data_IF_085160658438
#
_entry.id   IF_085160658438
#
_cell.length_a   1.000
_cell.length_b   1.000
_cell.length_c   1.000
_cell.angle_alpha   90.00
_cell.angle_beta   90.00
_cell.angle_gamma   90.00
#
_symmetry.space_group_name_H-M   'P 1'
#
loop_
_entity.id
_entity.type
_entity.pdbx_description
1 polymer ?
#
# COMPACT_ATOMS: atom_id res chain seq x y z
N UNK A 1 -29.45 22.04 -4.66
CA UNK A 1 -28.70 21.25 -4.98
C UNK A 1 -28.75 20.24 -3.76
N UNK A 2 -28.92 18.81 -3.78
CA UNK A 2 -29.09 17.90 -2.58
C UNK A 2 -28.06 17.09 -2.67
N UNK A 3 -28.25 16.66 -1.18
CA UNK A 3 -26.56 16.52 -0.80
C UNK A 3 -27.28 15.38 -0.07
N UNK A 4 -25.96 14.21 -0.58
CA UNK A 4 -26.02 12.72 -1.19
C UNK A 4 -25.25 12.23 -0.05
N UNK A 5 -24.98 11.08 0.64
CA UNK A 5 -23.56 10.81 1.18
C UNK A 5 -23.96 9.31 2.65
N UNK A 6 -23.22 8.23 2.06
CA UNK A 6 -22.98 7.30 3.43
C UNK A 6 -21.81 7.55 4.21
N UNK A 7 -22.35 7.49 5.15
CA UNK A 7 -21.10 8.07 6.78
C UNK A 7 -21.02 6.51 7.40
N UNK A 8 -19.86 6.24 7.20
CA UNK A 8 -19.19 4.78 7.86
C UNK A 8 -18.75 5.03 9.15
N UNK A 9 -18.32 4.22 10.17
CA UNK A 9 -17.51 4.37 11.42
C UNK A 9 -15.88 4.10 11.07
N UNK A 10 -15.72 3.99 9.66
CA UNK A 10 -14.15 3.92 9.30
C UNK A 10 -13.70 4.56 8.33
N UNK A 11 -13.08 5.41 7.38
CA UNK A 11 -12.76 6.33 6.48
C UNK A 11 -11.73 5.83 5.66
N UNK A 12 -10.61 5.19 6.83
CA UNK A 12 -9.41 4.29 6.75
C UNK A 12 -9.40 3.00 7.17
N UNK A 13 -9.77 1.89 6.00
CA UNK A 13 -9.46 0.19 6.74
C UNK A 13 -7.95 -0.19 6.28
N UNK A 14 -7.61 -0.22 7.51
CA UNK A 14 -6.11 -1.34 7.52
C UNK A 14 -6.89 -2.53 8.20
N UNK A 15 -6.60 -3.58 7.65
CA UNK A 15 -6.97 -4.90 8.52
C UNK A 15 -5.77 -6.09 8.20
N UNK A 16 -5.39 -6.63 8.63
CA UNK A 16 -4.93 -7.71 8.74
C UNK A 16 -5.09 -8.86 7.92
N UNK A 17 -4.13 -9.78 7.33
CA UNK A 17 -4.95 -10.81 6.63
C UNK A 17 -5.21 -12.34 7.64
N UNK A 18 -4.41 -11.71 9.26
CA UNK A 18 -4.69 -12.88 9.94
C UNK A 18 -5.97 -12.56 11.66
N UNK A 19 -6.65 -11.35 11.06
CA UNK A 19 -7.54 -11.34 11.78
C UNK A 19 -8.59 -11.83 11.35
N UNK A 20 -9.99 -11.46 12.03
CA UNK A 20 -11.17 -11.72 11.58
C UNK A 20 -11.57 -10.90 10.81
N UNK A 21 -13.16 -10.93 9.92
CA UNK A 21 -12.98 -10.00 8.97
C UNK A 21 -13.84 -8.69 9.77
N UNK A 22 -13.72 -7.17 8.77
CA UNK A 22 -13.92 -6.25 9.73
C UNK A 22 -15.50 -5.75 9.52
N UNK A 23 -15.96 -5.18 10.89
CA UNK A 23 -17.27 -5.12 10.51
C UNK A 23 -17.51 -3.04 10.22
N UNK A 24 -18.23 -3.14 9.22
CA UNK A 24 -18.59 -2.09 9.18
C UNK A 24 -19.63 -1.08 9.24
N UNK A 25 -20.07 0.01 10.08
CA UNK A 25 -21.44 0.28 9.89
C UNK A 25 -21.62 1.43 9.35
N UNK A 26 -22.77 1.37 8.67
CA UNK A 26 -23.06 2.33 7.30
C UNK A 26 -24.42 3.05 8.12
N UNK A 27 -25.13 4.61 7.90
CA UNK A 27 -25.99 4.64 8.21
C UNK A 27 -26.00 6.16 6.87
N UNK A 28 -27.11 6.48 6.31
CA UNK A 28 -27.08 7.63 6.23
C UNK A 28 -27.84 8.56 7.46
N UNK A 29 -27.63 10.43 6.48
CA UNK A 29 -27.63 11.26 7.75
C UNK A 29 -29.53 11.87 6.92
N UNK A 30 -29.49 12.57 5.53
CA UNK A 30 -30.15 12.85 5.23
C UNK A 30 -31.20 12.66 4.27
N UNK A 31 -31.13 10.90 3.51
CA UNK A 31 -32.05 10.61 3.03
C UNK A 31 -31.51 9.37 2.59
N UNK A 32 -32.65 8.21 2.49
CA UNK A 32 -32.14 7.44 1.96
C UNK A 32 -31.19 7.26 0.93
N UNK A 33 -30.67 6.05 1.31
CA UNK A 33 -29.64 6.22 0.05
C UNK A 33 -29.38 4.62 -0.05
N UNK A 34 -28.75 3.93 -1.46
CA UNK A 34 -28.67 2.60 -1.70
C UNK A 34 -27.16 2.60 -1.35
N UNK A 35 -26.92 1.40 -0.55
CA UNK A 35 -26.23 0.88 0.07
C UNK A 35 -25.43 -0.36 -0.60
N UNK A 36 -24.31 -0.30 -1.67
CA UNK A 36 -24.07 -0.86 -2.48
C UNK A 36 -22.10 -1.20 -2.92
N UNK A 37 -21.66 -2.01 -1.61
CA UNK A 37 -20.36 -1.29 -0.72
C UNK A 37 -19.33 -2.39 -2.21
N UNK A 38 -18.19 -1.59 -2.73
CA UNK A 38 -17.43 -2.44 -3.74
C UNK A 38 -15.64 -1.88 -3.17
N UNK A 39 -15.36 -2.68 -2.68
CA UNK A 39 -13.89 -3.07 -2.66
C UNK A 39 -12.91 -3.93 -3.41
N UNK A 40 -11.81 -3.45 -3.78
CA UNK A 40 -10.88 -3.63 -4.93
C UNK A 40 -8.97 -2.96 -4.16
N UNK A 41 -8.61 -4.32 -4.04
CA UNK A 41 -6.94 -3.66 -3.77
C UNK A 41 -6.17 -4.21 -5.78
N UNK A 42 -5.82 -3.20 -6.24
CA UNK A 42 -4.97 -3.08 -7.32
C UNK A 42 -4.14 -2.88 -7.06
N UNK A 43 -2.93 -2.51 -6.42
CA UNK A 43 -1.18 -2.30 -6.02
C UNK A 43 -1.32 -3.29 -4.96
N UNK A 44 0.45 -3.45 -4.81
CA UNK A 44 1.05 -4.42 -4.02
C UNK A 44 2.22 -3.18 -3.69
N UNK A 45 2.00 -3.38 -2.38
CA UNK A 45 3.97 -2.34 -2.16
C UNK A 45 4.84 -3.85 -1.43
N UNK A 46 5.55 -3.95 -2.21
CA UNK A 46 6.78 -5.09 -1.56
C UNK A 46 8.13 -4.42 -0.74
N UNK A 47 7.84 -4.74 0.70
CA UNK A 47 9.04 -3.88 1.51
C UNK A 47 10.60 -4.43 1.06
N UNK A 48 11.31 -3.68 0.78
CA UNK A 48 12.84 -4.17 0.67
C UNK A 48 13.84 -3.37 1.73
N UNK A 49 14.29 -4.00 1.97
CA UNK A 49 15.74 -3.51 3.45
C UNK A 49 16.81 -3.28 2.42
N UNK A 50 17.59 -2.21 3.06
CA UNK A 50 18.68 -1.96 2.28
C UNK A 50 19.66 -3.00 2.30
N UNK A 51 20.39 -3.35 1.17
CA UNK A 51 22.00 -4.69 1.34
C UNK A 51 22.94 -3.81 1.31
N UNK A 52 22.81 -2.46 1.00
CA UNK A 52 24.28 -1.94 1.24
C UNK A 52 24.02 -0.26 1.81
N UNK A 53 24.59 0.10 2.60
CA UNK A 53 24.72 1.33 3.39
C UNK A 53 25.85 2.29 3.59
N UNK A 54 25.81 3.59 2.74
CA UNK A 54 27.71 3.98 2.64
C UNK A 54 26.89 5.56 3.04
N UNK A 55 27.83 6.37 4.20
CA UNK A 55 28.02 7.22 4.57
C UNK A 55 29.21 8.11 3.93
N UNK A 56 28.84 9.13 3.51
CA UNK A 56 30.38 9.87 2.60
C UNK A 56 30.21 11.09 2.52
N UNK A 57 31.11 11.63 2.65
CA UNK A 57 31.90 13.41 3.06
C UNK A 57 31.08 13.77 1.50
N UNK A 58 30.45 14.86 1.45
CA UNK A 58 30.43 15.26 -0.12
C UNK A 58 31.75 16.59 -0.37
N UNK A 59 31.61 16.92 -1.85
CA UNK A 59 32.74 18.02 -2.11
C UNK A 59 32.90 19.11 -1.01
N UNK A 60 34.17 19.11 -0.12
CA UNK A 60 34.25 20.57 0.70
C UNK A 60 34.03 21.61 -0.03
N UNK A 61 34.31 21.78 -1.21
CA UNK A 61 34.62 22.81 -2.00
C UNK A 61 32.70 23.12 -2.84
N UNK A 62 32.21 22.71 -2.54
CA UNK A 62 30.82 22.66 -3.32
C UNK A 62 29.34 22.85 -2.35
N UNK A 63 30.04 21.27 -1.33
CA UNK A 63 28.67 21.35 -0.05
C UNK A 63 29.01 21.80 1.09
N UNK A 64 29.93 22.92 1.20
CA UNK A 64 29.72 23.03 2.53
C UNK A 64 29.27 24.47 3.04
N UNK A 65 28.08 24.04 4.64
CA UNK A 65 27.46 25.14 4.80
C UNK A 65 28.36 26.46 5.00
N UNK A 66 27.50 27.42 5.36
CA UNK A 66 28.90 28.71 5.55
C UNK A 66 28.86 28.80 7.28
N UNK A 67 28.02 27.86 8.06
CA UNK A 67 28.83 27.27 9.32
C UNK A 67 30.47 26.75 9.27
N UNK A 68 30.61 26.03 8.14
CA UNK A 68 31.67 25.36 7.84
C UNK A 68 31.40 24.18 7.79
N UNK A 69 29.87 23.37 8.15
CA UNK A 69 29.58 21.96 8.30
C UNK A 69 29.98 21.66 6.97
N UNK A 70 30.49 20.21 6.89
CA UNK A 70 30.10 19.74 5.77
C UNK A 70 28.85 18.65 5.55
N UNK A 71 28.82 18.81 4.47
CA UNK A 71 27.54 17.88 3.93
C UNK A 71 27.39 16.52 3.64
N UNK A 72 27.04 15.61 4.44
CA UNK A 72 27.12 14.45 4.04
C UNK A 72 26.35 13.67 3.44
N UNK A 73 26.09 12.30 2.68
CA UNK A 73 24.68 11.26 1.97
C UNK A 73 25.32 10.07 2.43
N UNK A 74 23.97 9.61 2.69
CA UNK A 74 23.71 8.44 2.67
C UNK A 74 23.13 7.90 1.99
N UNK A 75 23.90 6.97 1.20
CA UNK A 75 23.47 5.71 0.07
C UNK A 75 22.83 4.75 0.33
N UNK A 76 21.50 4.54 0.56
CA UNK A 76 21.08 2.79 0.63
C UNK A 76 20.76 2.47 -0.84
N UNK A 77 21.72 1.10 -1.02
CA UNK A 77 21.10 0.80 -2.27
C UNK A 77 20.10 -0.70 -1.67
N UNK A 78 19.33 -0.63 -2.76
CA UNK A 78 18.17 -2.24 -2.27
C UNK A 78 18.19 -2.95 -3.98
N UNK A 79 18.06 -4.48 -3.43
CA UNK A 79 17.88 -5.00 -4.17
C UNK A 79 16.99 -5.22 -4.61
N UNK A 80 16.49 -5.55 -5.87
CA UNK A 80 15.24 -5.69 -6.75
C UNK A 80 15.73 -6.77 -7.74
N UNK A 81 14.01 -7.82 -7.62
CA UNK A 81 14.32 -8.86 -8.46
C UNK A 81 12.53 -8.44 -9.51
N UNK A 82 12.57 -8.71 -10.40
CA UNK A 82 11.32 -8.94 -11.04
C UNK A 82 11.12 -10.43 -12.14
N UNK A 83 10.27 -10.10 -11.00
CA UNK A 83 10.16 -11.97 -12.33
C UNK A 83 9.50 -11.95 -14.15
N UNK A 84 8.57 -10.54 -13.88
CA UNK A 84 7.86 -10.57 -14.73
C UNK A 84 8.01 -8.71 -15.39
N UNK A 85 7.71 -8.20 -16.14
CA UNK A 85 7.83 -6.95 -16.39
C UNK A 85 6.74 -6.46 -15.62
N UNK A 86 7.05 -4.84 -15.21
CA UNK A 86 6.02 -4.32 -14.39
C UNK A 86 5.92 -2.95 -14.09
N UNK A 87 5.09 -2.17 -14.19
CA UNK A 87 4.96 -0.56 -13.94
C UNK A 87 5.02 -0.40 -12.54
N UNK A 88 6.49 -0.09 -11.53
CA UNK A 88 6.94 0.22 -10.47
C UNK A 88 6.95 1.05 -10.10
N UNK A 89 6.42 2.09 -8.97
CA UNK A 89 6.69 3.26 -7.83
C UNK A 89 7.42 3.13 -6.85
N UNK A 90 8.73 3.65 -6.63
CA UNK A 90 9.66 3.24 -5.07
C UNK A 90 8.40 4.65 -3.97
N UNK A 91 8.34 3.94 -3.09
CA UNK A 91 7.30 4.32 -1.98
C UNK A 91 8.21 4.54 -0.71
N UNK A 92 8.52 5.91 -0.05
CA UNK A 92 9.33 5.95 0.96
C UNK A 92 8.52 6.97 1.67
N UNK A 93 7.35 6.40 3.05
CA UNK A 93 6.14 6.77 3.70
C UNK A 93 7.15 7.96 4.30
N UNK A 94 8.09 7.96 5.06
CA UNK A 94 8.90 8.77 5.87
C UNK A 94 9.19 9.75 4.93
N UNK A 95 9.64 10.14 3.63
CA UNK A 95 10.44 11.00 2.96
C UNK A 95 9.06 11.42 1.75
N UNK A 96 8.11 10.61 1.14
CA UNK A 96 7.61 11.46 0.35
C UNK A 96 6.67 12.44 0.42
N UNK A 97 6.12 12.94 -0.58
CA UNK A 97 5.22 14.18 -0.24
C UNK A 97 5.76 15.58 0.68
N UNK A 98 6.75 14.97 0.70
CA UNK A 98 7.45 16.43 1.92
C UNK A 98 8.92 16.92 1.00
N UNK A 99 8.97 18.12 0.62
CA UNK A 99 9.82 19.03 -0.11
C UNK A 99 10.42 19.73 0.63
N UNK A 100 9.55 20.60 1.36
CA UNK A 100 9.94 21.72 2.33
C UNK A 100 10.13 21.40 3.62
N UNK A 101 9.24 20.88 4.28
CA UNK A 101 8.63 20.00 5.68
C UNK A 101 9.98 18.64 6.26
N UNK A 102 10.55 18.64 4.84
CA UNK A 102 11.64 17.47 5.86
C UNK A 102 13.20 18.73 6.22
N UNK A 103 13.41 17.73 6.72
CA UNK A 103 14.95 18.16 7.89
C UNK A 103 15.85 17.50 6.79
N UNK A 104 15.57 16.85 5.93
CA UNK A 104 16.65 16.33 4.91
C UNK A 104 16.93 17.38 4.10
N UNK A 105 18.22 17.58 3.37
CA UNK A 105 18.71 19.19 2.17
C UNK A 105 18.36 18.50 0.91
N UNK A 106 18.07 17.09 0.92
CA UNK A 106 18.39 16.62 -0.47
C UNK A 106 17.73 14.78 -0.32
N UNK A 107 16.37 14.78 -0.90
CA UNK A 107 16.47 13.14 -0.71
C UNK A 107 16.29 12.82 -2.55
N UNK A 108 16.67 11.78 -3.00
CA UNK A 108 16.53 10.95 -4.70
C UNK A 108 17.02 9.93 -5.11
N UNK A 109 16.08 9.11 -5.59
CA UNK A 109 16.59 8.05 -5.95
C UNK A 109 16.79 7.99 -7.29
N UNK A 110 17.72 6.58 -7.54
CA UNK A 110 17.77 6.28 -8.73
C UNK A 110 17.40 4.54 -8.69
N UNK A 111 16.93 4.41 -9.88
CA UNK A 111 16.77 2.77 -10.33
C UNK A 111 17.55 2.16 -11.62
N UNK A 112 18.41 1.35 -11.57
CA UNK A 112 19.52 1.05 -12.45
C UNK A 112 19.63 -0.63 -12.50
N UNK A 113 20.07 -1.31 -14.08
CA UNK A 113 20.06 -2.22 -14.03
C UNK A 113 21.49 -2.74 -13.61
N UNK A 114 22.01 -4.24 -14.43
CA UNK A 114 23.32 -4.50 -13.71
C UNK A 114 24.66 -3.80 -13.96
N UNK A 115 23.93 -3.36 -15.54
CA UNK A 115 25.04 -2.52 -16.77
C UNK A 115 24.79 -1.00 -16.54
N UNK A 116 24.13 -0.48 -15.27
CA UNK A 116 24.39 0.47 -14.56
C UNK A 116 23.05 1.54 -15.65
N UNK A 117 22.29 0.91 -16.28
CA UNK A 117 21.67 1.73 -17.30
C UNK A 117 20.37 2.08 -16.30
N UNK A 118 20.23 3.19 -16.32
CA UNK A 118 19.25 3.80 -15.48
C UNK A 118 17.94 4.43 -16.45
N UNK A 119 16.63 3.71 -15.66
CA UNK A 119 15.16 3.48 -16.09
C UNK A 119 14.46 4.81 -15.20
N UNK A 120 14.89 4.57 -14.21
CA UNK A 120 13.98 5.76 -13.19
C UNK A 120 14.54 6.78 -12.16
N UNK A 121 14.58 7.56 -11.99
CA UNK A 121 14.98 8.81 -10.93
C UNK A 121 13.48 9.53 -10.74
N UNK A 122 13.94 9.93 -9.50
CA UNK A 122 12.75 10.69 -8.65
C UNK A 122 13.31 11.35 -7.24
N UNK A 123 12.27 11.86 -6.44
CA UNK A 123 12.31 12.43 -5.51
C UNK A 123 11.41 12.25 -4.26
N UNK A 124 10.76 13.67 -3.95
CA UNK A 124 9.75 13.33 -2.88
C UNK A 124 8.10 13.25 -3.31
N UNK A 125 7.92 13.19 -5.01
CA UNK A 125 6.92 12.69 -6.14
C UNK A 125 7.51 11.60 -6.76
N UNK A 126 8.17 10.24 -6.51
CA UNK A 126 8.00 9.19 -7.02
C UNK A 126 6.83 8.96 -8.57
N UNK A 127 7.36 8.93 -9.20
CA UNK A 127 6.14 8.71 -10.52
C UNK A 127 6.68 6.89 -11.08
N UNK A 128 5.12 6.30 -10.99
CA UNK A 128 5.97 4.69 -12.11
C UNK A 128 6.12 5.08 -13.06
N UNK A 129 7.18 4.00 -13.49
CA UNK A 129 7.75 3.52 -14.49
C UNK A 129 7.96 2.31 -14.78
N UNK A 130 7.92 1.68 -16.03
CA UNK A 130 7.62 0.79 -16.42
C UNK A 130 9.32 -0.19 -16.59
N UNK A 131 9.29 -1.21 -15.77
CA UNK A 131 10.97 -2.16 -15.83
C UNK A 131 10.44 -3.34 -16.40
N UNK A 132 11.11 -3.93 -17.14
CA UNK A 132 10.92 -5.09 -17.94
C UNK A 132 11.81 -6.26 -16.61
N UNK A 133 11.52 -7.68 -17.09
CA UNK A 133 11.97 -8.82 -16.72
C UNK A 133 13.18 -8.78 -16.21
N UNK A 134 13.94 -8.66 -14.36
CA UNK A 134 15.20 -8.76 -14.54
C UNK A 134 15.91 -8.02 -13.08
N UNK A 135 16.79 -7.97 -12.77
CA UNK A 135 17.52 -7.84 -11.63
C UNK A 135 18.47 -6.43 -11.54
N UNK A 136 17.45 -5.39 -10.68
CA UNK A 136 18.07 -3.67 -10.38
C UNK A 136 18.77 -3.48 -9.32
N UNK A 137 18.60 -2.54 -8.96
CA UNK A 137 19.51 -1.49 -7.95
C UNK A 137 18.61 -0.43 -7.79
N UNK A 138 18.15 -0.51 -6.36
CA UNK A 138 17.32 0.58 -6.06
C UNK A 138 18.27 1.64 -5.51
N UNK A 139 18.99 2.72 -5.67
CA UNK A 139 19.93 3.53 -4.68
C UNK A 139 18.97 4.69 -3.99
N UNK A 140 19.10 4.79 -3.14
CA UNK A 140 18.32 6.13 -2.49
C UNK A 140 19.07 6.75 -1.96
N UNK A 141 19.45 8.13 -1.95
CA UNK A 141 20.30 9.45 -1.49
C UNK A 141 19.77 9.92 -0.78
N UNK A 142 20.17 10.52 0.26
CA UNK A 142 19.69 11.28 1.74
C UNK A 142 21.29 12.31 2.17
N UNK A 143 20.99 13.60 2.03
CA UNK A 143 21.37 14.63 2.37
C UNK A 143 21.23 15.42 3.49
N UNK A 144 22.38 15.43 4.48
CA UNK A 144 22.31 15.80 5.83
C UNK A 144 23.48 16.40 6.33
N UNK A 145 23.68 17.70 6.93
CA UNK A 145 24.86 17.95 7.57
C UNK A 145 25.00 16.97 8.97
N UNK A 146 24.41 16.52 9.31
CA UNK A 146 24.21 15.90 11.16
C UNK A 146 24.54 14.06 10.70
N UNK A 147 26.11 13.51 11.00
CA UNK A 147 26.10 12.41 10.71
C UNK A 147 24.88 11.25 11.29
N UNK A 148 24.83 11.65 12.90
CA UNK A 148 23.87 10.98 13.75
C UNK A 148 21.85 10.76 13.18
N UNK A 149 21.64 11.79 12.05
CA UNK A 149 20.58 11.60 11.81
C UNK A 149 20.22 10.77 10.34
N UNK A 150 21.85 10.71 9.76
CA UNK A 150 22.09 9.82 9.04
C UNK A 150 22.07 8.54 9.14
N UNK A 151 22.42 8.13 10.33
CA UNK A 151 22.99 6.68 10.99
C UNK A 151 21.65 6.14 11.27
N UNK A 152 20.96 6.95 11.87
CA UNK A 152 19.25 5.98 12.20
C UNK A 152 18.58 6.02 10.92
N UNK A 153 18.69 5.83 9.58
CA UNK A 153 18.16 6.49 8.18
C UNK A 153 18.78 4.84 7.74
N UNK A 154 19.88 3.99 8.23
CA UNK A 154 20.82 3.26 7.74
C UNK A 154 20.15 1.67 6.85
N UNK A 155 19.18 1.51 7.87
CA UNK A 155 18.19 0.51 8.01
C UNK A 155 16.68 1.12 7.14
N UNK A 156 16.55 2.02 6.75
CA UNK A 156 15.13 2.33 6.01
C UNK A 156 14.48 1.67 5.34
N UNK A 157 13.57 1.02 5.49
CA UNK A 157 12.64 0.66 4.63
C UNK A 157 12.12 1.00 3.79
N UNK A 158 12.60 0.72 2.56
CA UNK A 158 11.43 1.37 0.87
C UNK A 158 10.57 0.42 0.32
N UNK A 159 9.44 0.62 0.51
CA UNK A 159 8.66 0.38 -0.49
C UNK A 159 8.40 -0.32 -2.34
N UNK A 160 8.16 -1.05 -3.14
CA UNK A 160 7.89 -1.05 -4.06
C UNK A 160 6.72 -1.21 -4.45
N UNK A 161 6.15 -0.27 -5.20
CA UNK A 161 4.49 -0.43 -5.47
C UNK A 161 4.67 -0.97 -7.12
N UNK A 162 3.96 -1.99 -7.41
CA UNK A 162 3.16 -2.51 -8.34
C UNK A 162 1.88 -2.15 -8.76
N UNK A 163 1.54 -2.31 -9.54
CA UNK A 163 -0.04 -2.44 -10.38
C UNK A 163 0.03 -3.96 -10.06
N UNK A 164 -1.21 -4.49 -9.93
CA UNK A 164 -1.73 -5.77 -10.32
C UNK A 164 -2.18 -6.29 -11.80
N UNK A 165 -2.83 -5.32 -12.71
CA UNK A 165 -3.14 -5.40 -13.70
C UNK A 165 -4.47 -6.00 -13.70
N UNK A 166 -3.94 -7.52 -14.05
CA UNK A 166 -4.74 -8.45 -14.13
C UNK A 166 -5.45 -9.47 -13.27
N UNK A 167 -4.59 -9.29 -12.00
CA UNK A 167 -4.91 -9.64 -11.14
C UNK A 167 -5.77 -8.47 -9.73
N UNK A 168 -6.12 -8.21 -10.12
CA UNK A 168 -6.85 -6.86 -9.00
C UNK A 168 -8.00 -8.33 -8.23
N UNK A 169 -7.81 -7.89 -7.12
CA UNK A 169 -8.41 -8.52 -6.43
C UNK A 169 -9.90 -7.70 -5.60
N UNK A 170 -10.96 -8.29 -6.03
CA UNK A 170 -12.25 -8.01 -5.30
C UNK A 170 -12.66 -8.48 -4.25
N UNK A 171 -12.57 -7.86 -3.61
CA UNK A 171 -13.39 -8.28 -1.87
C UNK A 171 -14.46 -8.42 -2.13
N UNK A 172 -15.04 -9.56 -0.80
CA UNK A 172 -16.42 -9.75 -0.79
C UNK A 172 -17.24 -9.37 0.23
N UNK A 173 -18.05 -8.83 0.45
CA UNK A 173 -19.14 -8.29 1.65
C UNK A 173 -19.86 -9.56 2.51
N UNK A 174 -20.38 -9.36 3.42
CA UNK A 174 -20.89 -10.52 4.04
C UNK A 174 -22.19 -9.38 5.50
N UNK A 175 -23.19 -10.46 5.58
CA UNK A 175 -24.15 -9.48 6.20
C UNK A 175 -24.11 -10.23 7.78
N UNK A 176 -23.03 -11.37 7.73
CA UNK A 176 -22.48 -11.89 9.16
C UNK A 176 -20.86 -12.12 9.28
N UNK A 177 -20.80 -11.83 11.00
CA UNK A 177 -19.21 -11.96 10.88
C UNK A 177 -18.74 -13.32 10.44
N UNK A 178 -19.55 -14.75 10.73
CA UNK A 178 -18.88 -15.91 10.13
C UNK A 178 -19.44 -16.31 8.22
N UNK A 179 -19.72 -15.18 7.60
CA UNK A 179 -20.34 -15.39 6.42
C UNK A 179 -18.76 -15.74 5.47
N UNK A 180 -17.48 -14.88 5.66
CA UNK A 180 -16.50 -15.65 4.75
C UNK A 180 -16.11 -16.68 5.38
N UNK A 181 -16.01 -17.68 6.68
CA UNK A 181 -15.88 -18.96 6.85
C UNK A 181 -16.93 -20.05 6.51
N UNK A 182 -18.02 -20.29 6.39
CA UNK A 182 -18.88 -20.21 6.02
C UNK A 182 -19.64 -20.35 4.78
N UNK A 183 -19.03 -19.14 3.46
CA UNK A 183 -19.36 -19.15 2.36
C UNK A 183 -21.03 -18.99 1.90
N UNK A 184 -21.35 -18.24 3.41
CA UNK A 184 -22.99 -18.14 2.98
C UNK A 184 -23.12 -16.60 3.66
N UNK A 185 -24.43 -16.01 3.37
CA UNK A 185 -24.57 -14.62 3.81
C UNK A 185 -23.89 -13.21 3.28
N UNK A 186 -23.60 -13.99 1.98
CA UNK A 186 -22.78 -12.55 0.68
C UNK A 186 -23.88 -11.62 0.68
N UNK A 187 -23.13 -10.34 1.30
CA UNK A 187 -24.07 -8.82 1.28
C UNK A 187 -23.82 -8.26 -0.15
N UNK A 188 -24.90 -7.68 -0.61
CA UNK A 188 -24.96 -7.42 -2.25
C UNK A 188 -25.76 -5.87 -1.88
N UNK A 189 -26.60 -5.54 -1.78
CA UNK A 189 -26.91 -4.45 -1.56
C UNK A 189 -28.11 -4.46 -0.23
N UNK A 190 -28.33 -2.86 0.14
CA UNK A 190 -29.39 -2.76 1.05
C UNK A 190 -29.77 -0.89 0.58
N UNK A 191 -31.30 -0.91 1.36
CA UNK A 191 -31.83 0.55 1.48
C UNK A 191 -31.13 1.14 2.58
N UNK A 192 -30.78 2.07 3.00
CA UNK A 192 -30.05 3.12 4.33
C UNK A 192 -31.42 3.86 4.52
N UNK A 193 -31.96 3.50 5.62
CA UNK A 193 -32.94 4.28 6.42
C UNK A 193 -32.16 5.84 6.73
N UNK A 194 -32.63 7.45 7.13
CA UNK A 194 -31.98 8.17 7.38
C UNK A 194 -31.99 7.65 9.34
N UNK A 195 -30.92 7.70 9.83
CA UNK A 195 -30.32 7.44 11.56
C UNK A 195 -30.80 5.67 11.60
N UNK A 196 -30.84 5.19 10.82
CA UNK A 196 -30.53 3.69 11.00
C UNK A 196 -28.89 3.21 10.57
N UNK A 197 -28.59 2.66 11.75
CA UNK A 197 -26.91 2.03 11.68
C UNK A 197 -27.26 0.65 10.62
N UNK A 198 -26.62 0.18 9.68
CA UNK A 198 -26.76 -1.11 9.11
C UNK A 198 -24.83 -1.43 9.04
N UNK A 199 -24.94 -2.79 9.96
CA UNK A 199 -23.53 -3.30 9.94
C UNK A 199 -23.45 -4.49 8.79
N UNK A 200 -22.43 -4.14 7.97
CA UNK A 200 -21.86 -5.67 7.33
C UNK A 200 -20.04 -5.56 7.00
N UNK A 201 -19.90 -6.96 7.07
CA UNK A 201 -18.44 -7.22 7.22
C UNK A 201 -17.52 -7.48 5.77
N UNK A 202 -16.56 -7.03 5.63
CA UNK A 202 -15.34 -7.34 4.87
C UNK A 202 -14.93 -8.53 4.98
N UNK A 203 -14.54 -9.32 4.05
CA UNK A 203 -13.97 -10.90 4.31
C UNK A 203 -12.62 -10.41 3.64
N UNK A 204 -12.02 -11.19 3.84
CA UNK A 204 -10.18 -11.38 3.45
C UNK A 204 -10.32 -11.81 2.03
N UNK A 205 -9.07 -11.34 1.65
CA UNK A 205 -8.77 -11.76 -0.38
C UNK A 205 -8.66 -13.37 0.40
N UNK A 206 -9.36 -14.10 -0.81
CA UNK A 206 -8.89 -15.99 -0.63
C UNK A 206 -7.60 -16.02 -1.01
N UNK A 207 -7.13 -16.63 -0.25
CA UNK A 207 -5.45 -17.08 -0.30
C UNK A 207 -4.70 -17.22 -1.49
N UNK A 208 -5.83 -18.18 -2.61
CA UNK A 208 -5.46 -18.67 -4.15
C UNK A 208 -5.24 -17.16 -5.31
N UNK A 209 -5.97 -15.95 -4.39
CA UNK A 209 -6.10 -14.63 -5.34
C UNK A 209 -4.77 -13.83 -4.91
N UNK A 210 -4.15 -14.49 -3.95
CA UNK A 210 -3.24 -13.24 -3.41
C UNK A 210 -2.06 -13.72 -4.60
N UNK A 211 -1.18 -12.15 -4.72
CA UNK A 211 0.11 -12.86 -5.57
C UNK A 211 0.77 -13.66 -5.20
N UNK A 212 1.66 -14.49 -6.21
CA UNK A 212 2.44 -14.94 -6.15
C UNK A 212 4.05 -14.60 -5.07
N UNK A 213 3.90 -13.43 -5.36
CA UNK A 213 5.13 -12.48 -5.23
C UNK A 213 5.05 -11.74 -3.89
N UNK A 214 3.85 -11.96 -2.97
CA UNK A 214 3.75 -11.37 -1.94
C UNK A 214 4.54 -12.04 -0.55
N UNK A 215 5.29 -11.58 -0.32
CA UNK A 215 5.96 -11.47 0.96
C UNK A 215 5.49 -10.76 2.16
N UNK A 216 5.65 -11.57 3.31
CA UNK A 216 4.89 -11.65 4.22
C UNK A 216 5.39 -9.70 5.21
N UNK A 217 4.35 -9.21 5.41
CA UNK A 217 4.84 -7.53 5.25
C UNK A 217 4.70 -7.03 4.13
N UNK A 218 4.01 -7.60 3.19
CA UNK A 218 3.80 -6.71 1.36
C UNK A 218 2.26 -6.04 1.99
N UNK A 219 2.06 -5.30 1.67
CA UNK A 219 0.64 -4.55 1.80
C UNK A 219 0.02 -4.23 0.17
N UNK A 220 -1.13 -4.84 0.31
CA UNK A 220 -2.38 -4.70 -0.59
C UNK A 220 -2.97 -3.71 -0.77
N UNK A 221 -3.07 -2.62 -1.22
CA UNK A 221 -3.66 -1.54 -1.48
C UNK A 221 -4.61 -1.26 -2.65
N UNK A 222 -5.74 -0.56 -2.14
CA UNK A 222 -6.77 -0.23 -3.13
C UNK A 222 -7.83 0.77 -2.87
N UNK A 223 -8.74 0.78 -3.16
CA UNK A 223 -9.86 1.45 -2.50
C UNK A 223 -11.13 0.88 -2.49
N UNK A 224 -11.92 0.96 -1.43
CA UNK A 224 -13.46 0.85 -1.31
C UNK A 224 -14.65 1.91 -1.58
N UNK A 225 -16.03 1.85 -1.89
CA UNK A 225 -17.08 2.75 -1.88
C UNK A 225 -18.17 2.36 -1.60
N UNK A 226 -18.71 3.18 -0.77
CA UNK A 226 -20.41 2.46 -0.39
C UNK A 226 -21.72 2.67 -1.35
N UNK A 227 -21.86 3.65 -1.84
CA UNK A 227 -22.54 3.66 -2.55
C UNK A 227 -22.62 3.74 -4.05
N UNK A 228 -24.22 3.33 -4.53
CA UNK A 228 -24.39 3.16 -6.23
C UNK A 228 -23.83 4.39 -7.12
N UNK A 229 -23.29 4.41 -8.02
CA UNK A 229 -23.28 5.31 -8.81
C UNK A 229 -24.48 5.28 -9.73
N UNK A 230 -24.96 6.24 -10.13
CA UNK A 230 -26.32 6.08 -11.04
C UNK A 230 -26.30 6.94 -12.44
N UNK A 231 -24.58 6.73 -12.74
CA UNK A 231 -24.47 7.22 -14.13
C UNK A 231 -23.19 5.97 -14.43
N UNK A 232 -23.16 5.32 -15.47
CA UNK A 232 -22.27 4.80 -16.45
C UNK A 232 -22.25 3.04 -15.68
N UNK A 233 -22.38 1.90 -15.93
CA UNK A 233 -22.26 0.26 -15.48
C UNK A 233 -21.01 0.23 -15.41
N UNK A 234 -20.00 0.70 -16.38
CA UNK A 234 -18.51 0.75 -16.82
C UNK A 234 -18.05 1.47 -15.13
N UNK A 235 -18.32 2.36 -14.38
CA UNK A 235 -18.19 2.86 -13.51
C UNK A 235 -18.29 2.34 -12.02
N UNK A 236 -19.13 1.52 -12.19
CA UNK A 236 -20.02 0.78 -11.08
C UNK A 236 -18.74 -0.31 -10.16
N UNK A 237 -17.74 -0.61 -11.27
CA UNK A 237 -16.83 -1.52 -10.43
C UNK A 237 -15.73 -0.91 -10.03
N UNK A 238 -15.41 0.23 -9.98
CA UNK A 238 -13.71 0.74 -10.01
C UNK A 238 -14.38 1.67 -8.85
N UNK A 239 -13.72 1.16 -7.59
CA UNK A 239 -14.68 2.52 -6.31
C UNK A 239 -13.46 3.65 -6.38
N UNK A 240 -12.55 3.63 -6.98
CA UNK A 240 -11.52 5.18 -7.44
C UNK A 240 -11.94 6.05 -7.77
N UNK A 241 -13.53 5.85 -8.43
CA UNK A 241 -13.94 6.68 -9.43
C UNK A 241 -15.51 7.11 -8.68
N UNK A 242 -15.63 6.52 -7.62
CA UNK A 242 -16.66 6.95 -7.30
C UNK A 242 -16.40 8.14 -6.30
N UNK A 243 -17.34 9.42 -5.83
CA UNK A 243 -17.11 10.78 -5.70
C UNK A 243 -16.70 10.46 -4.11
N UNK A 244 -17.35 9.37 -2.99
CA UNK A 244 -16.91 9.03 -2.10
C UNK A 244 -16.02 7.47 -1.78
N UNK A 245 -14.78 7.52 -2.39
CA UNK A 245 -13.85 6.96 -1.95
C UNK A 245 -13.47 6.90 -0.47
N UNK A 246 -13.15 5.82 -0.37
CA UNK A 246 -11.97 5.57 0.84
C UNK A 246 -10.52 4.32 0.82
N UNK A 247 -9.61 4.33 1.22
CA UNK A 247 -8.10 3.62 1.28
C UNK A 247 -8.79 2.70 1.64
N UNK A 248 -8.01 1.55 1.47
CA UNK A 248 -8.19 0.05 2.02
C UNK A 248 -7.11 -0.61 1.79
N UNK A 249 -5.92 -0.97 2.86
CA UNK A 249 -5.10 -1.55 3.02
C UNK A 249 -5.05 -2.93 3.20
N UNK A 250 -4.52 -4.18 2.54
CA UNK A 250 -4.40 -5.31 3.65
C UNK A 250 -2.93 -5.94 3.76
N UNK A 251 -2.70 -6.34 4.93
CA UNK A 251 -1.19 -6.90 5.30
C UNK A 251 -1.41 -8.58 4.97
N UNK A 252 -0.50 -8.86 3.81
CA UNK A 252 -0.11 -10.23 3.84
C UNK A 252 0.05 -10.86 5.05
N UNK A 253 -0.53 -11.95 5.59
CA UNK A 253 0.06 -12.87 6.51
C UNK A 253 1.17 -13.57 6.14
N UNK A 254 1.93 -14.39 7.32
CA UNK A 254 2.72 -15.19 7.08
C UNK A 254 2.49 -16.52 6.22
N UNK A 255 3.47 -16.24 5.23
CA UNK A 255 3.32 -17.65 4.33
C UNK A 255 3.28 -19.13 4.63
N UNK A 256 4.10 -18.58 5.34
CA UNK A 256 4.38 -20.71 6.22
C UNK A 256 3.44 -20.98 7.16
N UNK A 257 2.76 -21.57 6.65
CA UNK A 257 2.16 -23.03 7.84
C UNK A 257 3.10 -23.57 8.33
N UNK A 258 4.13 -23.19 9.65
CA UNK A 258 4.73 -24.12 10.30
C UNK A 258 3.97 -24.99 10.33
N UNK A 259 3.53 -26.30 9.75
CA UNK A 259 3.14 -27.60 10.51
C UNK A 259 4.09 -28.27 11.88
N UNK A 260 3.53 -27.82 13.06
CA UNK A 260 3.52 -28.61 14.45
C UNK A 260 3.43 -29.89 13.95
N UNK A 261 3.37 -30.67 13.29
CA UNK A 261 2.79 -31.90 13.74
C UNK A 261 3.00 -32.26 15.08
N UNK A 262 1.90 -32.16 16.00
CA UNK A 262 1.43 -32.36 17.29
C UNK A 262 1.22 -34.16 17.19
N UNK A 263 2.48 -34.69 16.93
CA UNK A 263 2.22 -36.48 17.77
C UNK A 263 1.14 -36.38 18.20
N UNK A 264 0.16 -36.93 18.32
CA UNK A 264 -1.03 -36.98 19.11
C UNK A 264 -0.33 -38.77 19.67
N UNK A 265 -0.12 -38.97 21.37
CA UNK A 265 0.30 -40.03 21.33
C UNK A 265 -0.44 -41.37 21.10
N UNK A 266 0.26 -42.29 20.82
CA UNK A 266 -0.75 -43.69 20.65
C UNK A 266 -1.52 -44.02 21.79
N UNK A 267 -2.78 -44.55 21.61
CA UNK A 267 -3.73 -44.79 22.44
C UNK A 267 -3.05 -45.83 23.21
#
# INVERSE_FOLDING_TARGET
VVFHGIKVNQEELIFDGSEAPVRINAETLLISEELAPVAILNKIRVPYRPIDSKICALSADRDKLPSGKQILALILTYKVKLEDGAQVKPHIPLLNDRIYDTKFESQFYMISDSNKRVYSRGDAYPSSSNLPKGEYNLQLYLRHDNVQILEKMRHLVLFLERNLEKDVIHLNFFSQPDGPLMGNGSFKSSLLIPGIKEGLYLGPPQKEKLPKNSQQGSVLVGAISYGKLSFADQEKKDPEKHPASYRISYVVPPNKVTLCLMKLPPL
#
